data_IF_901822138900
#
_entry.id   IF_901822138900
#
_cell.length_a   1.000
_cell.length_b   1.000
_cell.length_c   1.000
_cell.angle_alpha   90.00
_cell.angle_beta   90.00
_cell.angle_gamma   90.00
#
_symmetry.space_group_name_H-M   'P 1'
#
loop_
_entity.id
_entity.type
_entity.pdbx_description
1 polymer ?
#
# COMPACT_ATOMS: atom_id res chain seq x y z
N UNK A 1 -15.51 -5.60 -5.41
CA UNK A 1 -16.07 -5.32 -6.38
C UNK A 1 -15.20 -4.99 -7.66
N UNK A 2 -15.67 -5.60 -8.88
CA UNK A 2 -14.98 -5.39 -10.17
C UNK A 2 -15.77 -3.95 -11.13
N UNK A 3 -15.21 -3.15 -11.52
CA UNK A 3 -15.44 -1.83 -11.81
C UNK A 3 -14.59 -2.49 -13.33
N UNK A 4 -16.22 -2.19 -14.60
CA UNK A 4 -15.18 -2.15 -15.79
C UNK A 4 -15.32 -0.71 -16.47
N UNK A 5 -14.12 -0.12 -16.92
CA UNK A 5 -13.93 1.24 -17.06
C UNK A 5 -13.92 0.77 -18.83
N UNK A 6 -14.50 2.01 -19.29
CA UNK A 6 -14.81 1.96 -21.25
C UNK A 6 -13.70 1.26 -22.29
N UNK A 7 -14.13 0.53 -22.41
CA UNK A 7 -13.15 0.52 -24.01
C UNK A 7 -12.17 -1.07 -23.37
N UNK A 8 -12.34 -1.67 -22.52
CA UNK A 8 -11.02 -2.64 -21.44
C UNK A 8 -11.83 -2.86 -20.82
N UNK A 9 -10.70 -4.38 -20.41
CA UNK A 9 -11.34 -5.26 -19.31
C UNK A 9 -10.44 -4.26 -17.85
N UNK A 10 -9.98 -3.28 -17.56
CA UNK A 10 -9.38 -2.59 -16.73
C UNK A 10 -10.48 -2.94 -15.21
N UNK A 11 -8.84 -3.10 -14.21
CA UNK A 11 -10.19 -3.24 -13.00
C UNK A 11 -9.40 -3.39 -12.11
N UNK A 12 -9.90 -2.40 -10.97
CA UNK A 12 -9.42 -2.28 -9.49
C UNK A 12 -9.31 -3.25 -8.86
N UNK A 13 -8.00 -2.98 -8.46
CA UNK A 13 -7.51 -3.91 -7.34
C UNK A 13 -6.75 -3.15 -6.44
N UNK A 14 -6.60 -3.98 -5.07
CA UNK A 14 -5.67 -3.42 -3.89
C UNK A 14 -5.17 -4.31 -3.59
N UNK A 15 -3.90 -3.86 -2.99
CA UNK A 15 -2.97 -4.03 -2.25
C UNK A 15 -2.43 -3.84 -0.95
N UNK A 16 -2.45 -4.53 0.17
CA UNK A 16 -2.58 -4.58 1.17
C UNK A 16 -0.96 -4.84 1.81
N UNK A 17 -0.14 -3.79 2.35
CA UNK A 17 1.19 -3.84 2.47
C UNK A 17 0.83 -3.72 4.37
N UNK A 18 1.63 -4.24 5.00
CA UNK A 18 2.33 -3.25 7.06
C UNK A 18 3.54 -3.89 7.32
N UNK A 19 3.38 -3.11 8.43
CA UNK A 19 5.13 -2.84 9.11
C UNK A 19 4.26 -2.87 10.28
N UNK A 20 5.88 -3.00 11.05
CA UNK A 20 5.75 -2.75 12.54
C UNK A 20 6.70 -1.40 12.97
N UNK A 21 6.23 -0.09 13.46
CA UNK A 21 6.77 0.75 13.66
C UNK A 21 7.05 0.74 15.27
N UNK A 22 8.42 0.69 15.00
CA UNK A 22 9.19 0.75 16.64
C UNK A 22 9.51 2.25 17.06
N UNK A 23 9.60 2.86 18.09
CA UNK A 23 9.60 3.79 18.43
C UNK A 23 10.94 5.00 18.17
N UNK A 24 12.02 4.10 18.17
CA UNK A 24 13.43 4.87 17.63
C UNK A 24 13.86 4.31 16.28
N UNK A 25 12.76 3.91 15.44
CA UNK A 25 13.12 3.50 13.89
C UNK A 25 11.82 3.80 13.08
N UNK A 26 10.42 4.36 13.77
CA UNK A 26 9.47 4.54 12.74
C UNK A 26 9.94 5.34 11.26
N UNK A 27 10.70 6.14 11.52
CA UNK A 27 11.00 6.63 9.86
C UNK A 27 11.75 5.98 9.44
N UNK A 28 12.45 5.22 9.63
CA UNK A 28 12.78 3.91 8.71
C UNK A 28 12.23 2.89 8.24
N UNK A 29 11.26 2.89 9.11
CA UNK A 29 10.24 1.54 9.27
C UNK A 29 9.09 2.22 7.84
N UNK A 30 8.82 3.06 8.36
CA UNK A 30 8.18 4.09 7.47
C UNK A 30 8.79 4.20 5.48
N UNK A 31 9.70 4.41 5.38
CA UNK A 31 10.69 4.58 4.69
C UNK A 31 10.88 2.95 3.46
N UNK A 32 10.72 1.73 4.40
CA UNK A 32 10.76 0.38 4.21
C UNK A 32 9.48 0.40 3.60
N UNK A 33 8.43 0.90 4.52
CA UNK A 33 6.85 0.37 4.04
C UNK A 33 7.31 1.48 2.23
N UNK A 34 7.52 2.51 2.07
CA UNK A 34 7.43 3.37 0.84
C UNK A 34 7.80 2.54 -0.12
N UNK A 35 9.56 1.99 0.10
CA UNK A 35 10.01 1.16 -0.78
C UNK A 35 9.30 -0.19 -0.92
N UNK A 36 8.57 -1.09 -0.34
CA UNK A 36 7.98 -1.80 -0.49
C UNK A 36 6.69 -1.66 -1.93
N UNK A 37 5.86 -0.45 -1.29
CA UNK A 37 4.58 0.16 -2.65
C UNK A 37 5.91 0.49 -3.33
N UNK A 38 5.91 0.99 -3.67
CA UNK A 38 7.27 1.68 -5.04
C UNK A 38 7.34 0.21 -5.50
N UNK A 39 8.60 -0.40 -4.85
CA UNK A 39 8.91 -1.42 -5.96
C UNK A 39 7.71 -2.88 -6.20
N UNK A 40 6.47 -2.64 -5.45
CA UNK A 40 5.45 -3.69 -5.64
C UNK A 40 4.63 -2.77 -7.51
N UNK A 41 4.67 -1.53 -7.39
CA UNK A 41 4.13 -0.50 -8.37
C UNK A 41 4.65 -1.00 -9.54
N UNK A 42 6.45 -0.91 -9.66
CA UNK A 42 7.45 -0.84 -10.66
C UNK A 42 7.66 -2.29 -11.01
N UNK A 43 7.34 -3.59 -10.54
CA UNK A 43 7.22 -4.97 -10.98
C UNK A 43 6.44 -5.12 -11.42
N UNK A 44 4.77 -4.58 -11.17
CA UNK A 44 4.26 -5.17 -11.71
C UNK A 44 3.48 -3.59 -12.72
N UNK A 45 4.03 -3.28 -13.18
CA UNK A 45 4.25 -1.74 -13.88
C UNK A 45 2.68 -1.10 -13.81
N UNK A 46 2.23 -0.97 -12.67
CA UNK A 46 0.99 -0.23 -12.59
C UNK A 46 1.29 1.28 -12.77
N UNK A 47 0.43 1.79 -13.82
CA UNK A 47 0.36 2.80 -14.43
C UNK A 47 -0.59 3.84 -13.77
N UNK A 48 -1.21 3.57 -13.45
CA UNK A 48 -2.19 4.26 -12.42
C UNK A 48 -2.63 3.73 -10.74
N UNK A 49 -2.60 4.83 -10.40
CA UNK A 49 -2.82 4.36 -8.85
C UNK A 49 -3.80 5.51 -8.58
N UNK A 50 -4.86 4.39 -7.86
CA UNK A 50 -6.24 5.47 -7.61
C UNK A 50 -6.33 6.27 -5.92
N UNK A 51 -5.74 5.39 -5.29
CA UNK A 51 -5.67 5.81 -3.73
C UNK A 51 -4.58 4.97 -3.21
N UNK A 52 -4.15 5.91 -2.29
CA UNK A 52 -2.78 4.86 -0.71
C UNK A 52 -4.01 5.72 0.45
N UNK A 53 -3.93 4.82 1.23
CA UNK A 53 -4.86 5.20 2.75
C UNK A 53 -4.05 4.76 3.69
N UNK A 54 -3.72 5.11 4.80
CA UNK A 54 -2.76 4.65 6.05
C UNK A 54 -3.83 4.27 6.99
N UNK A 55 -3.98 2.87 7.89
CA UNK A 55 -4.37 2.71 8.97
C UNK A 55 -3.17 2.43 9.92
N UNK A 56 -3.36 2.76 11.29
CA UNK A 56 -2.62 2.47 12.51
C UNK A 56 -3.00 1.58 13.51
N UNK A 57 -2.56 0.09 14.30
CA UNK A 57 -2.94 -0.67 14.82
C UNK A 57 -2.50 -0.49 15.84
N UNK A 58 -3.22 -0.72 17.16
CA UNK A 58 -2.63 -0.91 18.67
C UNK A 58 -1.19 -1.71 18.32
N UNK A 59 0.09 -1.35 19.50
CA UNK A 59 0.57 -2.42 19.70
C UNK A 59 1.14 -2.59 20.50
N UNK A 60 1.89 -3.62 21.27
CA UNK A 60 2.47 -3.43 22.75
C UNK A 60 3.73 -2.69 23.13
N UNK A 61 3.62 -2.15 23.77
CA UNK A 61 4.97 -0.98 24.38
C UNK A 61 5.26 -0.42 23.47
N UNK A 62 6.22 0.00 23.17
CA UNK A 62 6.36 1.32 21.96
C UNK A 62 6.52 0.74 20.56
N UNK A 63 5.48 -0.73 20.19
CA UNK A 63 5.28 -0.57 19.15
C UNK A 63 3.89 -0.21 18.47
N UNK A 64 4.24 0.30 16.74
CA UNK A 64 2.68 0.62 16.53
C UNK A 64 2.54 -0.56 14.89
N UNK A 65 1.61 -1.02 14.86
CA UNK A 65 1.52 -1.58 13.43
C UNK A 65 0.79 -0.14 12.11
N UNK A 66 1.16 -0.80 11.11
CA UNK A 66 0.63 0.70 10.06
C UNK A 66 0.49 -0.36 8.68
N UNK A 67 -1.09 -0.29 8.72
CA UNK A 67 -1.68 -0.66 7.62
C UNK A 67 -1.61 -0.10 6.19
N UNK A 68 -0.98 0.26 5.09
CA UNK A 68 -0.96 1.01 3.61
C UNK A 68 -2.19 -0.27 2.90
N UNK A 69 -3.12 0.52 2.34
CA UNK A 69 -3.49 -0.13 1.08
C UNK A 69 -3.19 0.78 0.25
N UNK A 70 -3.01 0.18 -1.01
CA UNK A 70 -3.08 0.40 -2.48
C UNK A 70 -4.29 0.25 -3.40
N UNK A 71 -5.22 1.41 -3.32
CA UNK A 71 -5.60 1.11 -4.55
C UNK A 71 -5.39 0.92 -5.96
N UNK A 72 -5.51 0.70 -7.40
CA UNK A 72 -5.04 0.56 -8.33
C UNK A 72 -5.42 -0.17 -9.88
N UNK A 73 -5.91 0.37 -10.67
CA UNK A 73 -6.02 -0.11 -12.16
C UNK A 73 -5.07 -0.94 -12.71
N UNK A 74 -5.52 -1.80 -13.39
CA UNK A 74 -4.92 -2.99 -14.01
C UNK A 74 -5.44 -2.90 -15.83
N UNK A 75 -4.68 -3.22 -16.71
CA UNK A 75 -5.42 -3.13 -18.50
C UNK A 75 -6.18 -5.08 -18.06
#
# INVERSE_FOLDING_TARGET
>A
MIIRIRGGLNMIKVKTFTNVLKALHAMQEIHDLDNQVNQFIQDNKITKVISVSDTCTEGEGSTVGIIRVLSYETA
#
